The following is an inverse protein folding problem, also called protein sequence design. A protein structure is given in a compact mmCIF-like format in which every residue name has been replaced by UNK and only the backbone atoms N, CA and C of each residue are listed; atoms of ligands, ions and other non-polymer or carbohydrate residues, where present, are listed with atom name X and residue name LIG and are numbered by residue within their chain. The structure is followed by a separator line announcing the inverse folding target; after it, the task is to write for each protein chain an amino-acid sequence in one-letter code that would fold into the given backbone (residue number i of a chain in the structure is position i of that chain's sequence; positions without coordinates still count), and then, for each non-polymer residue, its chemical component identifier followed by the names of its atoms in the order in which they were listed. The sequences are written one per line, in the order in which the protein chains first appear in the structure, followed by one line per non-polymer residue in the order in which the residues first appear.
data_IF_482814033878
#
_entry.id   IF_482814033878
#
_cell.length_a   1.000
_cell.length_b   1.000
_cell.length_c   1.000
_cell.angle_alpha   90.00
_cell.angle_beta   90.00
_cell.angle_gamma   90.00
#
_symmetry.space_group_name_H-M   'P 1'
#
loop_
_entity.id
_entity.type
_entity.pdbx_description
1 polymer ?
#
# COMPACT_ATOMS: atom_id res chain seq x y z
N UNK A 1 -19.42 -45.89 7.78
CA UNK A 1 -19.95 -44.67 7.56
C UNK A 1 -18.35 -44.19 8.35
N UNK A 2 -17.03 -44.51 7.39
CA UNK A 2 -15.87 -43.75 7.88
C UNK A 2 -15.61 -42.45 7.73
N UNK A 3 -15.48 -41.48 6.76
CA UNK A 3 -15.43 -40.22 6.12
C UNK A 3 -15.25 -39.21 7.66
N UNK A 4 -15.70 -39.42 8.78
CA UNK A 4 -15.42 -38.30 10.03
C UNK A 4 -14.29 -38.56 10.28
N UNK A 5 -13.90 -39.26 10.65
CA UNK A 5 -12.69 -39.49 11.52
C UNK A 5 -11.44 -38.77 10.51
N UNK A 6 -11.38 -38.99 9.42
CA UNK A 6 -10.22 -39.08 8.45
C UNK A 6 -10.48 -36.89 8.16
N UNK A 7 -10.99 -36.53 8.22
CA UNK A 7 -11.59 -35.41 8.39
C UNK A 7 -11.13 -34.31 9.60
N UNK A 8 -11.19 -35.09 10.75
CA UNK A 8 -10.85 -34.91 12.09
C UNK A 8 -9.64 -35.00 12.85
N UNK A 9 -9.02 -36.19 11.84
CA UNK A 9 -7.27 -35.96 12.12
C UNK A 9 -6.92 -34.96 11.13
N UNK A 10 -7.07 -34.58 9.68
CA UNK A 10 -6.70 -33.36 8.85
C UNK A 10 -7.13 -31.99 10.26
N UNK A 11 -8.77 -31.72 10.45
CA UNK A 11 -8.52 -30.80 11.35
C UNK A 11 -7.75 -30.37 12.42
N UNK A 12 -7.41 -31.00 13.36
CA UNK A 12 -6.30 -31.52 14.36
C UNK A 12 -5.10 -31.24 13.56
N UNK A 13 -4.82 -31.92 12.30
CA UNK A 13 -3.60 -31.18 12.06
C UNK A 13 -3.35 -30.10 11.28
N UNK A 14 -4.31 -29.64 10.99
CA UNK A 14 -4.54 -27.75 10.80
C UNK A 14 -4.58 -26.77 12.38
N UNK A 15 -5.02 -27.29 13.21
CA UNK A 15 -5.11 -26.81 14.42
C UNK A 15 -3.64 -27.12 15.48
N UNK A 16 -2.76 -28.17 14.90
CA UNK A 16 -1.79 -28.23 15.60
C UNK A 16 -0.43 -27.08 15.00
N UNK A 17 -0.84 -27.12 13.41
CA UNK A 17 -0.14 -26.00 12.88
C UNK A 17 -0.05 -24.98 13.54
N UNK A 18 -1.42 -24.47 13.51
CA UNK A 18 -1.55 -22.86 13.89
C UNK A 18 -1.36 -22.84 15.27
N UNK A 19 -1.26 -23.97 16.29
CA UNK A 19 -1.11 -23.03 17.77
C UNK A 19 0.19 -23.44 17.68
N UNK A 20 1.14 -23.98 17.20
CA UNK A 20 2.69 -23.81 17.32
C UNK A 20 3.50 -22.71 16.23
N UNK A 21 2.37 -22.44 15.68
CA UNK A 21 2.68 -20.91 14.54
C UNK A 21 1.82 -20.15 15.45
N UNK A 22 2.38 -19.61 16.78
CA UNK A 22 1.66 -18.28 17.48
C UNK A 22 1.91 -17.31 15.94
N UNK A 23 0.11 -16.48 16.14
CA UNK A 23 0.22 -15.95 15.19
C UNK A 23 0.63 -14.97 14.26
N UNK A 24 1.78 -15.71 13.54
CA UNK A 24 2.68 -15.59 12.60
C UNK A 24 2.73 -16.48 11.13
N UNK A 25 1.96 -16.16 10.58
CA UNK A 25 2.47 -16.55 9.30
C UNK A 25 3.55 -16.27 8.85
N UNK A 26 4.53 -17.99 8.59
CA UNK A 26 5.38 -17.90 7.93
C UNK A 26 5.58 -16.55 6.15
N UNK A 27 5.28 -15.57 6.92
CA UNK A 27 5.65 -14.12 5.29
C UNK A 27 7.14 -15.20 5.49
N UNK A 28 6.84 -15.85 4.36
CA UNK A 28 8.11 -15.81 3.25
C UNK A 28 8.86 -14.54 3.50
N UNK A 29 10.43 -14.49 4.23
CA UNK A 29 10.76 -12.92 4.51
C UNK A 29 11.00 -12.38 3.47
N UNK A 30 9.95 -11.32 2.54
CA UNK A 30 10.11 -10.93 1.16
C UNK A 30 10.84 -10.20 1.29
N UNK A 31 11.56 -9.75 0.60
CA UNK A 31 12.77 -8.69 0.78
C UNK A 31 12.29 -7.30 0.45
N UNK A 32 12.71 -6.63 1.25
CA UNK A 32 11.85 -4.93 0.72
C UNK A 32 12.43 -4.54 -0.24
N UNK A 33 11.38 -3.87 -1.18
CA UNK A 33 11.25 -3.43 -2.32
C UNK A 33 12.82 -2.35 -2.78
N UNK A 34 13.51 -2.63 -3.57
CA UNK A 34 14.71 -1.62 -4.12
C UNK A 34 13.96 0.36 -3.98
N UNK A 35 14.49 0.90 -3.40
CA UNK A 35 13.78 2.57 -3.35
C UNK A 35 14.42 2.97 -5.08
N UNK A 36 13.41 3.78 -5.47
CA UNK A 36 13.68 4.19 -6.79
C UNK A 36 14.22 5.65 -6.46
N UNK A 37 15.52 6.34 -7.09
CA UNK A 37 15.67 7.82 -7.09
C UNK A 37 14.66 8.64 -7.32
N UNK A 38 14.41 9.56 -6.34
CA UNK A 38 13.47 10.92 -6.58
C UNK A 38 13.55 11.79 -6.33
N UNK A 39 13.87 13.06 -6.95
CA UNK A 39 13.49 14.39 -6.79
C UNK A 39 12.10 15.07 -6.08
N UNK A 40 11.89 14.88 -4.87
CA UNK A 40 10.59 15.95 -4.32
C UNK A 40 10.89 17.61 -5.20
N UNK A 41 10.08 18.18 -5.84
CA UNK A 41 10.35 19.14 -5.74
C UNK A 41 8.92 20.48 -5.54
N UNK A 42 8.02 19.88 -4.64
CA UNK A 42 6.87 20.46 -4.04
C UNK A 42 7.50 20.79 -2.87
N UNK A 43 7.06 21.61 -2.27
CA UNK A 43 7.50 22.32 -0.98
C UNK A 43 6.39 21.93 0.03
N UNK A 44 5.06 21.29 -0.41
CA UNK A 44 4.44 21.26 0.82
C UNK A 44 3.88 19.38 0.89
N UNK A 45 5.29 18.70 0.96
CA UNK A 45 5.01 17.74 0.84
C UNK A 45 6.50 17.62 1.63
N UNK A 46 6.60 16.57 2.53
CA UNK A 46 7.99 15.88 3.12
C UNK A 46 8.15 14.43 2.53
N UNK A 47 9.76 14.19 2.39
CA UNK A 47 10.14 12.54 2.50
C UNK A 47 10.15 12.60 3.76
N UNK A 48 9.54 10.89 4.22
CA UNK A 48 9.86 10.42 5.02
C UNK A 48 10.05 8.62 5.12
N UNK A 49 10.96 8.02 5.68
CA UNK A 49 10.97 6.82 5.82
C UNK A 49 10.29 5.86 6.51
N UNK A 50 9.70 5.27 5.17
CA UNK A 50 8.61 4.02 5.29
C UNK A 50 9.20 2.98 6.28
N UNK A 51 8.78 2.74 7.67
CA UNK A 51 9.37 1.85 8.73
C UNK A 51 8.00 1.48 10.09
N UNK A 52 8.16 0.93 10.44
CA UNK A 52 7.32 1.13 11.56
C UNK A 52 7.49 1.66 13.02
N UNK A 53 6.47 2.76 12.99
CA UNK A 53 7.05 3.69 14.41
C UNK A 53 6.77 5.10 13.57
N UNK A 54 7.36 4.55 12.00
CA UNK A 54 7.01 6.10 11.38
C UNK A 54 5.69 7.00 10.90
N UNK A 55 5.97 8.21 10.46
CA UNK A 55 4.81 9.11 10.97
C UNK A 55 4.55 9.41 8.96
N UNK A 56 3.47 8.95 8.51
CA UNK A 56 2.82 8.93 7.43
C UNK A 56 1.94 10.07 7.05
N UNK A 57 1.71 11.08 7.90
CA UNK A 57 1.28 12.40 7.99
C UNK A 57 1.89 13.50 8.93
N UNK A 58 1.73 14.50 8.00
CA UNK A 58 2.56 15.91 8.37
C UNK A 58 2.09 16.58 9.83
N UNK A 59 0.57 16.57 9.67
CA UNK A 59 -0.45 17.03 10.74
C UNK A 59 -0.81 16.28 11.92
N UNK A 60 -0.81 15.08 11.98
CA UNK A 60 -0.94 14.08 12.79
C UNK A 60 0.30 13.30 13.10
N UNK A 61 0.41 12.68 14.77
CA UNK A 61 0.94 11.89 15.07
C UNK A 61 0.38 10.30 15.01
N UNK A 62 -0.11 10.09 14.09
CA UNK A 62 -0.34 8.21 14.31
C UNK A 62 0.46 7.74 13.32
N UNK A 63 0.77 6.76 13.70
CA UNK A 63 2.39 5.92 13.36
C UNK A 63 1.88 4.44 12.66
N UNK A 64 2.69 4.21 11.77
CA UNK A 64 2.87 2.57 11.48
C UNK A 64 3.05 1.93 12.44
N UNK A 65 1.87 1.02 12.66
CA UNK A 65 1.90 -0.28 13.73
C UNK A 65 2.62 -1.73 13.18
N UNK A 66 2.22 -1.35 11.67
CA UNK A 66 2.24 -2.74 10.91
C UNK A 66 2.47 -2.04 9.60
N UNK A 67 3.89 -3.18 8.96
CA UNK A 67 4.07 -2.82 8.00
C UNK A 67 4.46 -4.07 6.83
N UNK A 68 4.03 -3.81 6.16
CA UNK A 68 4.59 -5.57 4.94
C UNK A 68 6.12 -5.15 5.20
N UNK A 69 6.87 -6.19 4.53
CA UNK A 69 7.93 -6.80 4.82
C UNK A 69 8.58 -5.78 3.25
N UNK A 70 8.41 -5.94 2.26
CA UNK A 70 8.57 -5.20 1.29
C UNK A 70 8.41 -4.03 1.05
N UNK A 71 7.75 -3.12 1.82
CA UNK A 71 7.50 -1.52 1.67
C UNK A 71 8.99 -0.78 2.81
N UNK A 72 9.46 -1.98 3.46
CA UNK A 72 9.68 -1.37 4.86
C UNK A 72 11.66 -0.74 4.25
N UNK A 73 11.68 0.49 4.83
CA UNK A 73 13.23 1.12 4.44
C UNK A 73 13.07 2.24 2.85
N UNK A 74 11.61 2.28 2.38
CA UNK A 74 11.26 2.78 1.93
C UNK A 74 11.31 4.58 1.74
N UNK A 75 11.35 5.25 0.64
CA UNK A 75 11.21 7.03 1.37
C UNK A 75 9.89 6.63 0.30
N UNK A 76 8.97 7.24 1.30
CA UNK A 76 7.53 7.53 0.91
C UNK A 76 7.23 8.83 1.20
N UNK A 77 6.11 9.77 1.01
CA UNK A 77 5.95 11.48 1.05
C UNK A 77 4.92 11.16 2.14
N UNK A 78 4.69 12.31 3.10
CA UNK A 78 3.79 12.61 3.67
C UNK A 78 3.24 13.47 3.29
N UNK A 79 1.91 13.57 3.49
CA UNK A 79 1.20 14.87 3.16
C UNK A 79 0.44 15.83 4.37
N UNK A 80 -0.37 16.85 4.24
CA UNK A 80 -1.50 16.86 5.10
C UNK A 80 -2.60 16.04 5.03
N UNK A 81 -2.78 15.71 6.45
CA UNK A 81 -4.38 14.90 6.50
C UNK A 81 -5.22 15.59 6.52
N UNK A 82 -5.17 16.73 7.05
CA UNK A 82 -6.19 18.09 7.22
C UNK A 82 -6.73 18.37 6.03
N UNK A 83 -5.89 18.66 5.26
CA UNK A 83 -5.59 19.35 3.90
C UNK A 83 -6.07 18.14 2.77
N UNK A 84 -5.20 16.78 2.98
CA UNK A 84 -6.06 15.94 1.87
C UNK A 84 -7.94 15.82 2.10
N UNK A 85 -8.03 15.66 3.38
CA UNK A 85 -9.36 15.86 3.68
C UNK A 85 -10.70 16.68 3.45
N UNK A 86 -10.03 18.09 3.36
CA UNK A 86 -10.80 19.05 2.86
C UNK A 86 -10.67 18.62 0.76
N UNK A 87 -9.70 18.09 0.55
CA UNK A 87 -10.04 18.53 -0.84
C UNK A 87 -9.11 19.17 -1.49
N UNK A 88 -8.61 19.80 -0.63
CA UNK A 88 -7.39 21.33 -0.60
C UNK A 88 -5.99 20.64 -0.99
N UNK A 89 -5.57 19.41 -1.38
CA UNK A 89 -4.20 18.69 -1.15
C UNK A 89 -3.79 19.46 -3.14
N UNK A 90 -2.57 20.07 -2.85
CA UNK A 90 -1.50 20.49 -4.03
C UNK A 90 -0.79 19.22 -4.61
N UNK A 91 -1.17 18.98 -5.73
CA UNK A 91 -0.45 17.92 -6.61
C UNK A 91 0.89 17.89 -6.04
N UNK A 92 1.69 16.53 -5.72
CA UNK A 92 2.86 16.13 -5.22
C UNK A 92 3.88 16.44 -6.70
N UNK A 93 5.27 17.19 -6.40
CA UNK A 93 5.44 17.47 -7.53
C UNK A 93 6.67 16.61 -7.54
N UNK A 94 7.33 15.77 -8.81
CA UNK A 94 8.20 15.09 -8.28
C UNK A 94 9.43 14.68 -9.53
N UNK A 95 10.46 14.91 -9.20
CA UNK A 95 11.17 14.32 -10.56
C UNK A 95 11.93 12.67 -10.33
N UNK A 96 11.51 12.24 -11.49
CA UNK A 96 12.43 11.14 -11.63
C UNK A 96 13.12 10.87 -12.62
N UNK A 97 14.59 10.00 -12.91
CA UNK A 97 15.40 10.04 -13.67
C UNK A 97 15.25 8.59 -14.61
N UNK A 98 14.80 7.77 -13.93
CA UNK A 98 14.74 6.00 -14.31
C UNK A 98 12.90 6.12 -14.59
N UNK A 99 12.14 5.16 -15.12
CA UNK A 99 11.22 4.01 -15.22
C UNK A 99 11.33 4.10 -13.57
N UNK A 100 10.04 4.79 -13.17
CA UNK A 100 9.46 4.28 -11.67
C UNK A 100 7.93 4.00 -11.24
N UNK A 101 7.62 2.78 -10.63
CA UNK A 101 6.35 2.61 -10.24
C UNK A 101 6.24 3.22 -8.70
N UNK A 102 5.23 4.34 -8.60
CA UNK A 102 4.48 5.04 -6.84
C UNK A 102 3.93 4.33 -6.85
N UNK A 103 3.87 3.81 -5.32
CA UNK A 103 3.31 3.39 -4.08
C UNK A 103 2.36 4.08 -3.39
N UNK A 104 1.00 3.59 -3.80
CA UNK A 104 -0.10 4.90 -2.99
C UNK A 104 -1.25 3.56 -2.41
N UNK A 105 -1.09 4.18 -0.95
CA UNK A 105 -1.96 3.62 -0.56
C UNK A 105 -3.45 4.14 -0.02
N UNK A 106 -4.53 3.56 -0.57
CA UNK A 106 -5.79 3.87 -0.15
C UNK A 106 -6.74 3.01 1.04
N UNK A 107 -7.10 3.71 1.73
CA UNK A 107 -7.86 2.98 3.14
C UNK A 107 -8.91 1.93 2.77
N UNK A 108 -8.99 0.86 3.63
CA UNK A 108 -10.09 0.16 3.20
C UNK A 108 -11.38 0.29 4.06
N UNK A 109 -12.02 1.84 3.94
CA UNK A 109 -13.23 2.01 4.45
C UNK A 109 -13.77 3.03 3.78
N UNK A 110 -14.68 2.98 3.20
CA UNK A 110 -15.79 3.85 2.52
C UNK A 110 -16.19 5.12 3.56
N UNK A 111 -15.53 5.96 3.26
CA UNK A 111 -16.13 7.40 4.51
C UNK A 111 -15.17 8.77 3.37
N UNK A 112 -15.81 9.51 3.00
CA UNK A 112 -15.51 10.81 2.42
C UNK A 112 -14.09 11.37 3.05
N UNK A 113 -13.73 11.24 4.55
CA UNK A 113 -11.90 11.34 4.89
C UNK A 113 -11.01 10.48 3.69
N UNK A 114 -11.38 9.62 3.27
CA UNK A 114 -10.71 8.37 2.71
C UNK A 114 -10.87 8.49 0.77
N UNK A 115 -9.54 8.70 0.66
CA UNK A 115 -10.07 8.82 -0.70
C UNK A 115 -9.64 7.47 -1.61
N UNK A 116 -10.54 7.14 -2.29
CA UNK A 116 -11.04 5.56 -2.73
C UNK A 116 -9.96 5.60 -3.98
N UNK A 117 -9.99 4.10 -4.07
CA UNK A 117 -9.21 3.61 -5.46
C UNK A 117 -9.56 4.31 -6.56
N UNK A 118 -8.92 4.51 -7.82
CA UNK A 118 -9.64 4.39 -9.11
C UNK A 118 -10.64 3.23 -9.06
N UNK A 119 -11.92 3.04 -9.53
CA UNK A 119 -13.09 2.40 -9.87
C UNK A 119 -12.63 1.28 -11.47
N UNK A 120 -11.91 0.31 -11.27
CA UNK A 120 -11.37 -0.58 -12.45
C UNK A 120 -12.44 -1.11 -13.30
N UNK A 121 -14.05 -0.74 -13.12
CA UNK A 121 -14.86 -0.79 -13.93
C UNK A 121 -15.03 0.10 -15.23
N UNK A 122 -14.47 1.68 -14.86
CA UNK A 122 -14.29 2.79 -15.25
C UNK A 122 -12.91 3.20 -16.06
N UNK A 123 -11.55 2.33 -15.11
CA UNK A 123 -10.47 2.75 -15.72
C UNK A 123 -9.54 1.62 -16.69
N UNK A 124 -10.70 0.23 -16.66
CA UNK A 124 -10.12 -0.56 -17.13
C UNK A 124 -9.54 -0.92 -18.70
N UNK A 125 -9.84 0.17 -19.36
CA UNK A 125 -9.86 0.64 -20.82
C UNK A 125 -8.76 1.54 -21.19
N UNK A 126 -8.62 2.49 -20.35
CA UNK A 126 -7.31 3.47 -20.27
C UNK A 126 -6.12 3.86 -19.16
N UNK A 127 -6.32 2.11 -18.61
CA UNK A 127 -5.05 2.44 -17.58
C UNK A 127 -4.82 0.54 -17.41
N UNK A 128 -3.14 0.38 -17.49
CA UNK A 128 -2.65 -1.10 -16.98
C UNK A 128 -3.45 -2.15 -16.11
N UNK A 129 -3.50 -3.54 -16.05
CA UNK A 129 -3.99 -3.95 -15.03
C UNK A 129 -3.58 -3.89 -13.57
N UNK A 130 -2.13 -3.24 -13.91
CA UNK A 130 -1.21 -3.09 -12.29
C UNK A 130 -1.54 -1.85 -11.78
N UNK A 131 -2.03 -0.98 -12.40
CA UNK A 131 -2.70 0.37 -11.82
C UNK A 131 -3.88 0.21 -11.78
N UNK A 132 -4.85 -1.01 -11.46
CA UNK A 132 -6.19 -0.84 -11.09
C UNK A 132 -6.48 -1.82 -10.13
N UNK A 133 -5.61 -2.72 -10.03
CA UNK A 133 -5.85 -3.35 -8.90
C UNK A 133 -4.43 -3.33 -7.75
N UNK A 134 -5.00 -3.75 -6.42
CA UNK A 134 -3.96 -3.35 -5.60
C UNK A 134 -2.87 -4.41 -5.89
N UNK A 135 -1.18 -4.27 -5.45
CA UNK A 135 0.07 -5.00 -5.52
C UNK A 135 -0.15 -5.40 -3.83
N UNK A 136 -0.43 -4.80 -3.00
CA UNK A 136 -0.72 -5.95 -1.45
C UNK A 136 -1.85 -5.38 -0.76
N UNK A 137 -2.38 -6.20 -0.48
CA UNK A 137 -3.31 -6.35 0.48
C UNK A 137 -3.04 -6.22 1.93
N UNK A 138 -4.03 -4.66 2.59
CA UNK A 138 -3.58 -4.86 4.03
C UNK A 138 -2.05 -4.48 4.26
N UNK A 139 -1.44 -4.21 3.58
CA UNK A 139 -0.20 -3.78 3.52
C UNK A 139 0.55 -3.09 4.60
N UNK A 140 -0.24 -1.86 5.21
CA UNK A 140 -0.05 -0.93 6.38
C UNK A 140 -1.13 -0.99 7.19
N UNK A 141 -0.87 -0.68 8.22
CA UNK A 141 -1.83 -0.55 9.67
C UNK A 141 -1.24 0.80 10.16
N UNK A 142 -2.08 2.01 10.32
CA UNK A 142 -1.52 3.22 11.11
C UNK A 142 -2.77 2.98 12.25
N UNK A 143 -2.14 3.94 13.18
CA UNK A 143 -2.75 4.13 14.56
C UNK A 143 -3.69 4.87 14.45
N UNK A 144 -5.11 4.02 14.55
CA UNK A 144 -6.27 5.10 14.60
C UNK A 144 -7.01 5.29 13.40
N UNK A 145 -6.23 4.45 12.27
CA UNK A 145 -7.07 4.73 10.67
C UNK A 145 -7.29 3.23 10.48
N UNK A 146 -8.25 2.68 9.39
CA UNK A 146 -8.43 1.48 9.23
C UNK A 146 -6.86 0.47 8.09
N UNK A 147 -7.19 -0.08 7.98
CA UNK A 147 -5.54 -1.18 6.92
C UNK A 147 -6.12 -0.38 5.93
N UNK A 148 -5.06 -0.25 4.81
CA UNK A 148 -4.92 -0.45 3.58
C UNK A 148 -4.30 -1.08 2.39
N UNK A 149 -4.85 -0.80 1.06
CA UNK A 149 -4.43 -1.53 0.64
C UNK A 149 -3.16 -0.75 -0.18
N UNK A 150 -2.38 -1.23 -0.94
CA UNK A 150 -1.22 -0.37 -1.76
C UNK A 150 -1.61 -0.38 -3.01
N UNK A 151 -1.35 0.47 -4.37
CA UNK A 151 -1.43 0.47 -5.67
C UNK A 151 -0.60 1.32 -6.03
N UNK A 152 0.03 0.48 -7.18
CA UNK A 152 1.10 1.18 -8.11
C UNK A 152 0.82 1.89 -9.02
N UNK A 153 1.37 3.21 -9.69
CA UNK A 153 1.14 3.76 -10.54
C UNK A 153 2.62 3.81 -11.12
N UNK A 154 2.23 4.11 -12.36
CA UNK A 154 3.61 4.06 -13.43
C UNK A 154 4.00 5.66 -13.90
N UNK A 155 5.15 5.99 -13.84
CA UNK A 155 5.75 7.13 -14.05
C UNK A 155 7.43 6.92 -14.82
N UNK A 156 7.25 7.35 -16.22
CA UNK A 156 8.57 7.56 -16.85
C UNK A 156 9.22 8.60 -16.38
N UNK A 157 10.75 8.38 -17.22
CA UNK A 157 11.52 9.77 -16.64
C UNK A 157 10.89 10.65 -17.27
N UNK A 158 11.16 11.78 -16.26
CA UNK A 158 10.71 12.98 -16.30
C UNK A 158 10.51 14.20 -14.95
N UNK A 159 9.52 15.16 -15.04
CA UNK A 159 8.99 15.76 -14.01
C UNK A 159 7.39 15.06 -14.05
N UNK A 160 7.02 15.36 -12.99
CA UNK A 160 5.32 14.97 -13.04
C UNK A 160 4.83 15.44 -11.59
N UNK A 161 3.65 15.31 -11.43
CA UNK A 161 2.42 15.72 -10.60
C UNK A 161 1.83 14.36 -10.31
N UNK A 162 1.95 13.86 -9.09
CA UNK A 162 0.49 13.09 -8.58
C UNK A 162 -0.32 13.46 -8.48
N UNK A 163 -1.50 13.72 -9.00
CA UNK A 163 -2.60 14.14 -9.03
C UNK A 163 -3.83 13.22 -8.76
N UNK A 164 -4.56 12.81 -7.81
CA UNK A 164 -5.46 11.47 -7.26
C UNK A 164 -7.15 12.52 -7.25
N UNK A 165 -7.64 11.99 -8.07
CA UNK A 165 -8.91 12.55 -8.42
C UNK A 165 -10.14 11.86 -7.16
N UNK A 166 -10.25 12.99 -6.56
CA UNK A 166 -11.33 13.35 -5.19
C UNK A 166 -10.54 13.45 -3.55
N UNK A 167 -12.17 14.28 -2.90
CA UNK A 167 -11.75 14.20 -1.50
C UNK A 167 -11.18 13.28 -0.73
N UNK A 168 -10.28 12.88 0.36
CA UNK A 168 -9.97 12.46 0.89
C UNK A 168 -7.98 12.02 0.88
N UNK A 169 -8.11 11.44 2.42
CA UNK A 169 -6.37 11.33 2.68
C UNK A 169 -6.21 9.80 2.17
N UNK A 170 -4.83 10.13 1.43
CA UNK A 170 -4.20 8.50 1.10
C UNK A 170 -2.08 8.79 1.58
N UNK A 171 -1.81 7.70 1.40
CA UNK A 171 -0.51 7.83 2.03
C UNK A 171 0.69 7.18 0.43
N UNK A 172 1.60 8.11 0.47
CA UNK A 172 2.91 7.73 -0.44
C UNK A 172 3.49 6.81 -0.22
N UNK A 173 3.58 5.57 -0.41
CA UNK A 173 4.54 4.85 0.65
C UNK A 173 5.70 4.66 -0.09
N UNK A 174 6.21 5.17 -1.25
CA UNK A 174 7.51 5.38 -2.06
C UNK A 174 7.60 5.29 -3.31
N UNK A 175 8.62 5.53 -3.77
CA UNK A 175 8.94 4.55 -5.49
C UNK A 175 10.09 3.78 -5.14
N UNK A 176 9.77 2.99 -6.70
CA UNK A 176 10.30 1.69 -6.88
C UNK A 176 10.77 1.69 -8.22
N UNK A 177 11.94 0.92 -8.77
CA UNK A 177 12.15 1.11 -9.82
C UNK A 177 11.27 0.31 -10.91
N UNK A 178 10.80 0.55 -12.53
CA UNK A 178 9.67 -0.28 -12.95
C UNK A 178 9.48 -1.75 -12.93
N UNK A 179 11.47 -2.12 -13.00
CA UNK A 179 11.64 -3.54 -12.55
C UNK A 179 11.60 -4.70 -11.69
N UNK A 180 10.90 -3.94 -10.95
CA UNK A 180 10.29 -4.67 -9.46
C UNK A 180 9.07 -5.44 -10.47
N UNK A 181 9.36 -6.80 -9.72
CA UNK A 181 7.70 -7.04 -9.96
C UNK A 181 7.03 -7.78 -8.33
N UNK A 182 5.98 -7.38 -8.08
CA UNK A 182 5.20 -7.78 -7.30
C UNK A 182 4.46 -8.76 -7.61
N UNK A 183 5.11 -9.15 -6.29
CA UNK A 183 4.67 -10.74 -5.85
C UNK A 183 3.50 -10.74 -5.52
N UNK A 184 1.80 -10.89 -6.63
CA UNK A 184 1.08 -10.21 -5.81
C UNK A 184 0.54 -11.74 -4.44
N UNK A 185 -0.01 -11.43 -3.35
CA UNK A 185 -0.33 -12.13 -2.75
C UNK A 185 -2.23 -12.83 -3.04
N UNK A 186 -1.28 -14.40 -2.85
CA UNK A 186 -2.85 -15.05 -3.30
C UNK A 186 -4.43 -14.91 -2.46
N UNK A 187 -3.95 -14.13 -1.32
CA UNK A 187 -5.27 -13.76 -0.55
C UNK A 187 -6.36 -13.13 -1.27
N UNK A 188 -5.40 -11.75 -1.87
CA UNK A 188 -6.13 -11.37 -2.77
C UNK A 188 -7.20 -11.71 -4.21
N UNK A 189 -7.42 -12.85 -4.55
CA UNK A 189 -7.93 -13.54 -5.69
C UNK A 189 -9.45 -13.99 -5.03
N UNK A 190 -9.47 -14.02 -3.49
CA UNK A 190 -10.52 -14.49 -3.17
C UNK A 190 -11.75 -13.45 -2.81
N UNK A 191 -12.52 -13.18 -4.50
CA UNK A 191 -13.55 -12.85 -4.10
C UNK A 191 -14.73 -13.49 -4.03
N UNK A 192 -15.28 -13.52 -2.71
CA UNK A 192 -16.59 -14.58 -2.33
C UNK A 192 -17.86 -13.70 -3.32
#
# INVERSE_FOLDING_TARGET
MPVYEEEFTEFTNKLAMLKRRGSGGKSQARKPWPQAGFQLLSTNAETYRVEVGARPFMDRSYRIVELAPELNGLTGIRISHDAAKAGRYEPVEFEVQEPVWVLIGYFRENRSIWLQPPNPDFAADLTEKDEVEPVLVKAVRVENCPELDVYVKRYMPGRHQLRVHGPGSFLILGMVPQGVKFERDPEADIRF
#
